data_IF_750027579768
#
_entry.id   IF_750027579768
#
_cell.length_a   1.000
_cell.length_b   1.000
_cell.length_c   1.000
_cell.angle_alpha   90.00
_cell.angle_beta   90.00
_cell.angle_gamma   90.00
#
_symmetry.space_group_name_H-M   'P 1'
#
loop_
_entity.id
_entity.type
_entity.pdbx_description
1 polymer ?
#
# COMPACT_ATOMS: atom_id res chain seq x y z
N UNK A 1 -12.97 6.55 12.21
CA UNK A 1 -11.82 7.01 10.84
C UNK A 1 -10.66 6.62 11.87
N UNK A 2 -10.24 6.07 10.49
CA UNK A 2 -8.51 4.92 10.27
C UNK A 2 -7.46 5.93 10.86
N UNK A 3 -6.87 5.46 12.13
CA UNK A 3 -5.75 6.69 12.63
C UNK A 3 -4.20 6.32 12.15
N UNK A 4 -4.55 5.07 11.39
CA UNK A 4 -3.00 4.15 11.04
C UNK A 4 -3.03 4.50 9.32
N UNK A 5 -1.71 4.24 8.78
CA UNK A 5 -1.05 3.97 7.99
C UNK A 5 -0.48 3.02 7.73
N UNK A 6 -0.72 1.81 7.15
CA UNK A 6 -0.14 0.87 6.59
C UNK A 6 1.70 0.74 6.25
N UNK A 7 1.45 2.00 5.21
CA UNK A 7 2.22 2.18 4.00
C UNK A 7 2.39 3.51 3.74
N UNK A 8 3.62 4.49 3.85
CA UNK A 8 3.85 5.69 3.37
C UNK A 8 5.17 5.67 2.70
N UNK A 9 5.13 6.45 1.70
CA UNK A 9 6.39 6.69 0.51
C UNK A 9 6.55 8.27 0.82
N UNK A 10 7.84 8.94 0.95
CA UNK A 10 8.23 10.07 1.88
C UNK A 10 9.69 10.03 1.71
N UNK A 11 9.91 11.28 1.25
CA UNK A 11 11.37 11.75 1.34
C UNK A 11 12.29 10.13 0.43
N UNK A 12 11.82 9.81 -0.11
CA UNK A 12 12.42 8.37 -0.88
C UNK A 12 13.02 7.49 0.34
N UNK A 13 12.25 7.10 1.17
CA UNK A 13 11.93 5.85 1.68
C UNK A 13 10.55 5.46 1.82
N UNK A 14 10.63 4.26 2.30
CA UNK A 14 9.32 3.25 2.66
C UNK A 14 9.39 3.42 3.91
N UNK A 15 7.87 3.80 4.63
CA UNK A 15 7.51 3.79 5.77
C UNK A 15 6.53 2.49 6.22
N UNK A 16 7.07 1.53 6.86
CA UNK A 16 5.66 0.42 7.15
C UNK A 16 5.44 0.76 8.73
N UNK A 17 4.36 0.52 9.03
CA UNK A 17 3.57 0.31 10.63
C UNK A 17 4.18 -0.96 10.77
N UNK A 18 4.58 -1.42 11.63
CA UNK A 18 5.37 -2.65 12.09
C UNK A 18 3.73 -3.36 12.89
N UNK A 19 2.94 -4.34 12.08
CA UNK A 19 1.62 -4.63 12.79
C UNK A 19 2.11 -6.08 13.79
N UNK A 20 3.51 -6.48 13.70
CA UNK A 20 3.85 -7.59 15.08
C UNK A 20 3.43 -6.67 16.35
N UNK A 21 3.64 -5.09 16.24
CA UNK A 21 3.75 -5.12 17.74
C UNK A 21 2.29 -4.07 18.00
N UNK A 22 1.33 -4.48 16.93
CA UNK A 22 0.40 -4.03 17.34
C UNK A 22 -0.91 -5.29 18.14
N UNK A 23 -1.75 -4.92 19.03
CA UNK A 23 -2.30 -3.78 19.40
C UNK A 23 -1.50 -2.40 20.04
N UNK A 24 -0.67 -3.30 21.13
CA UNK A 24 0.02 -2.67 21.89
C UNK A 24 0.58 -1.42 22.07
N UNK A 25 1.37 -1.59 20.99
CA UNK A 25 2.43 -0.20 20.21
C UNK A 25 2.33 -0.14 18.96
N UNK A 26 1.99 1.06 18.34
CA UNK A 26 2.26 2.13 17.13
C UNK A 26 3.38 2.31 16.64
N UNK A 27 4.38 1.02 16.22
CA UNK A 27 5.66 1.68 15.97
C UNK A 27 5.92 1.64 14.12
N UNK A 28 6.53 2.86 13.66
CA UNK A 28 6.99 2.73 12.02
C UNK A 28 8.49 2.90 12.18
N UNK A 29 8.38 1.61 10.80
CA UNK A 29 9.99 1.06 10.28
C UNK A 29 10.23 2.14 9.19
N UNK A 30 11.34 3.09 8.91
CA UNK A 30 12.10 3.45 7.98
C UNK A 30 12.50 2.40 6.90
N UNK A 31 12.30 2.32 5.91
CA UNK A 31 13.26 0.91 4.89
C UNK A 31 13.75 2.07 3.48
N UNK A 32 15.09 2.14 3.81
CA UNK A 32 15.93 2.60 2.06
C UNK A 32 16.51 1.68 1.46
N UNK A 33 16.47 0.05 1.46
CA UNK A 33 17.04 -0.81 0.94
C UNK A 33 16.26 -2.37 0.66
N UNK A 34 16.47 -2.77 -0.63
CA UNK A 34 15.22 -3.19 -1.02
C UNK A 34 14.95 -4.63 -0.41
N UNK A 35 16.69 -5.03 -0.27
CA UNK A 35 17.09 -6.44 0.83
C UNK A 35 16.02 -6.20 1.73
N UNK A 36 15.97 -5.08 2.88
CA UNK A 36 15.42 -4.65 3.96
C UNK A 36 13.41 -5.13 3.69
N UNK A 37 13.29 -4.20 2.86
CA UNK A 37 12.06 -4.97 2.28
C UNK A 37 11.50 -6.45 2.47
N UNK A 38 12.63 -6.74 1.46
CA UNK A 38 12.12 -8.47 1.64
C UNK A 38 12.17 -9.00 2.63
N UNK A 39 13.17 -8.88 4.01
CA UNK A 39 13.21 -8.89 4.94
C UNK A 39 11.63 -8.91 5.80
N UNK A 40 11.54 -7.01 5.55
CA UNK A 40 10.19 -6.53 6.37
C UNK A 40 8.93 -7.76 5.82
N UNK A 41 8.80 -7.66 4.66
CA UNK A 41 7.61 -9.12 3.83
C UNK A 41 7.71 -10.40 4.74
N UNK A 42 8.93 -10.66 4.72
CA UNK A 42 8.96 -12.31 5.46
C UNK A 42 8.66 -12.25 6.67
N UNK A 43 9.66 -11.33 7.43
CA UNK A 43 8.94 -11.49 8.85
C UNK A 43 7.51 -10.79 9.06
N UNK A 44 7.25 -10.11 7.93
CA UNK A 44 5.44 -9.91 8.40
C UNK A 44 5.33 -8.58 9.61
N UNK A 45 6.21 -7.87 9.00
CA UNK A 45 5.83 -6.45 9.46
C UNK A 45 5.14 -5.54 8.62
N UNK A 46 4.53 -6.32 7.21
CA UNK A 46 3.53 -5.44 6.89
C UNK A 46 3.21 -7.02 6.12
N UNK A 47 1.56 -7.13 6.34
CA UNK A 47 1.12 -8.48 5.89
C UNK A 47 -0.99 -8.12 5.57
N UNK A 48 -1.29 -8.62 4.69
CA UNK A 48 -2.00 -8.83 3.97
C UNK A 48 -1.67 -8.56 2.31
N UNK A 49 -2.60 -8.92 1.55
CA UNK A 49 -2.01 -9.23 0.17
C UNK A 49 -1.95 -8.14 -0.85
N UNK A 50 -2.68 -7.37 -0.57
CA UNK A 50 -3.06 -5.67 -1.49
C UNK A 50 -1.55 -5.04 -0.82
N UNK A 51 -1.50 -5.32 0.92
CA UNK A 51 -0.15 -4.03 1.35
C UNK A 51 1.18 -4.87 1.11
N UNK A 52 1.13 -6.31 0.69
CA UNK A 52 2.81 -6.77 0.64
C UNK A 52 2.71 -6.22 -0.88
N UNK A 53 1.85 -6.95 -1.68
CA UNK A 53 2.06 -5.84 -3.66
C UNK A 53 2.76 -4.56 -3.26
N UNK A 54 1.92 -3.57 -2.97
CA UNK A 54 2.36 -2.10 -3.00
C UNK A 54 3.50 -1.93 -1.99
N UNK A 55 3.77 -2.90 -0.93
CA UNK A 55 5.61 -2.52 -0.43
C UNK A 55 6.81 -2.98 -1.57
N UNK A 56 6.16 -4.43 -1.65
CA UNK A 56 7.52 -5.26 -3.32
C UNK A 56 7.23 -3.70 -4.72
N UNK A 57 6.60 -3.16 -4.86
CA UNK A 57 6.81 -2.63 -5.98
C UNK A 57 7.25 -0.88 -5.06
N UNK A 58 7.56 -0.56 -3.88
CA UNK A 58 8.36 0.14 -3.94
C UNK A 58 9.85 -0.21 -3.38
N UNK A 59 9.85 -1.30 -2.99
CA UNK A 59 11.24 -2.25 -2.98
C UNK A 59 11.68 -2.11 -3.92
N UNK A 60 11.65 -2.46 -5.34
CA UNK A 60 11.62 -2.45 -6.54
C UNK A 60 12.20 -1.03 -7.08
N UNK A 61 11.56 -0.02 -6.64
CA UNK A 61 11.87 1.40 -6.46
C UNK A 61 13.42 1.48 -5.90
N UNK A 62 13.65 1.36 -4.74
CA UNK A 62 14.80 1.70 -4.05
C UNK A 62 15.44 1.24 -4.90
N UNK A 63 15.73 -0.20 -5.13
CA UNK A 63 16.71 -1.02 -6.23
C UNK A 63 16.88 -0.25 -7.20
N UNK A 64 16.21 -0.12 -7.56
CA UNK A 64 16.49 1.17 -9.34
C UNK A 64 17.52 2.32 -8.66
N UNK A 65 16.79 2.97 -7.42
CA UNK A 65 17.28 3.93 -7.00
C UNK A 65 19.01 4.27 -6.57
N UNK A 66 19.01 2.61 -6.05
CA UNK A 66 20.31 2.57 -5.30
C UNK A 66 21.35 2.05 -6.04
N UNK A 67 21.14 1.32 -7.51
CA UNK A 67 21.76 0.75 -8.62
C UNK A 67 22.67 1.91 -9.05
N UNK A 68 23.91 1.58 -9.14
CA UNK A 68 24.99 2.31 -9.94
C UNK A 68 24.90 2.09 -11.04
N UNK A 69 24.29 1.15 -11.79
CA UNK A 69 24.11 0.81 -13.62
C UNK A 69 24.17 2.16 -14.44
N UNK A 70 25.20 2.15 -15.35
CA UNK A 70 25.16 3.20 -16.18
C UNK A 70 24.67 2.45 -17.86
N UNK A 71 24.23 1.37 -17.66
CA UNK A 71 23.65 0.87 -19.02
C UNK A 71 22.18 0.39 -18.58
N UNK A 72 21.02 0.17 -19.66
CA UNK A 72 19.56 -0.11 -19.08
C UNK A 72 19.68 -1.84 -18.83
N UNK A 73 21.05 -2.72 -19.85
CA UNK A 73 20.96 -3.97 -19.03
C UNK A 73 21.43 -4.17 -17.72
N UNK A 74 22.50 -3.59 -17.48
CA UNK A 74 22.73 -3.58 -15.69
C UNK A 74 21.94 -3.25 -15.05
N UNK A 75 21.39 -2.16 -15.03
CA UNK A 75 19.85 -2.04 -14.42
C UNK A 75 19.12 -3.11 -14.43
N UNK A 76 18.54 -3.79 -15.66
CA UNK A 76 17.47 -4.70 -15.66
C UNK A 76 18.13 -5.78 -15.03
N UNK A 77 19.76 -6.22 -14.70
CA UNK A 77 20.02 -6.85 -14.22
C UNK A 77 19.84 -6.93 -12.54
N UNK A 78 19.87 -5.76 -12.23
CA UNK A 78 19.99 -5.34 -11.06
C UNK A 78 18.28 -5.60 -10.33
N UNK A 79 17.50 -5.16 -11.04
CA UNK A 79 16.04 -5.25 -10.66
C UNK A 79 15.53 -6.68 -10.66
N UNK A 80 16.16 -7.62 -11.83
CA UNK A 80 15.86 -9.29 -11.58
C UNK A 80 16.36 -9.57 -10.46
N UNK A 81 17.62 -9.49 -10.33
CA UNK A 81 18.13 -9.93 -8.67
C UNK A 81 17.18 -9.62 -7.23
N UNK A 82 16.86 -8.72 -7.44
CA UNK A 82 15.95 -7.87 -6.46
C UNK A 82 14.66 -8.33 -6.52
N UNK A 83 13.80 -9.09 -7.78
CA UNK A 83 12.76 -9.20 -7.94
C UNK A 83 12.63 -10.93 -7.57
N UNK A 84 13.83 -11.51 -7.88
CA UNK A 84 13.93 -12.87 -6.89
C UNK A 84 13.83 -12.95 -5.63
N UNK A 85 14.85 -11.86 -4.76
CA UNK A 85 14.61 -11.85 -3.65
C UNK A 85 13.37 -11.34 -2.99
N UNK A 86 12.73 -10.53 -3.76
CA UNK A 86 11.15 -9.85 -2.71
C UNK A 86 10.08 -11.11 -2.85
N UNK A 87 10.54 -11.81 -4.39
CA UNK A 87 9.28 -13.32 -4.39
C UNK A 87 9.48 -14.46 -3.43
N UNK A 88 11.15 -14.34 -3.36
CA UNK A 88 11.56 -15.44 -2.05
C UNK A 88 10.63 -15.33 -0.91
N UNK A 89 10.50 -13.73 -0.38
CA UNK A 89 9.97 -13.49 0.68
C UNK A 89 8.91 -13.95 1.12
N UNK A 90 8.07 -14.43 0.37
CA UNK A 90 6.41 -14.85 0.64
C UNK A 90 5.99 -15.81 -0.77
N UNK A 91 6.45 -16.68 -0.86
CA UNK A 91 6.52 -17.30 -2.25
C UNK A 91 4.72 -17.46 -2.75
N UNK A 92 4.17 -17.59 -1.75
CA UNK A 92 2.32 -17.51 -2.22
C UNK A 92 1.70 -16.29 -2.14
N UNK A 93 2.21 -15.03 -2.09
CA UNK A 93 1.83 -14.05 -2.48
C UNK A 93 1.02 -13.29 -3.46
N UNK A 94 0.04 -13.45 -4.12
CA UNK A 94 0.30 -13.52 -5.44
C UNK A 94 -0.02 -12.09 -5.61
N UNK A 95 -0.19 -11.15 -4.74
CA UNK A 95 -0.03 -9.54 -5.20
C UNK A 95 1.37 -9.10 -5.22
N UNK A 96 2.07 -9.77 -4.45
CA UNK A 96 3.81 -9.77 -4.28
C UNK A 96 4.41 -9.45 -5.55
N UNK A 97 3.95 -10.90 -6.49
CA UNK A 97 4.40 -11.38 -7.66
C UNK A 97 4.21 -10.52 -8.98
N UNK A 98 2.65 -9.81 -9.19
CA UNK A 98 2.22 -9.13 -9.66
C UNK A 98 2.83 -7.79 -9.90
N UNK A 99 3.07 -7.64 -8.61
CA UNK A 99 3.40 -5.99 -8.31
C UNK A 99 5.00 -5.68 -8.73
N UNK A 100 5.44 -7.05 -8.51
CA UNK A 100 7.27 -7.06 -9.24
C UNK A 100 6.74 -6.94 -10.41
N UNK A 101 5.96 -8.11 -11.01
CA UNK A 101 6.07 -8.27 -13.04
C UNK A 101 5.62 -6.60 -13.10
N UNK A 102 4.89 -6.06 -12.51
CA UNK A 102 4.47 -5.09 -13.34
C UNK A 102 5.56 -3.92 -13.87
N UNK A 103 6.17 -4.14 -12.50
CA UNK A 103 7.70 -2.66 -12.43
C UNK A 103 8.64 -3.62 -13.53
N UNK A 104 9.14 -5.19 -13.25
CA UNK A 104 9.99 -5.58 -14.06
C UNK A 104 9.39 -4.92 -15.96
N UNK A 105 8.18 -4.67 -16.14
CA UNK A 105 7.53 -4.58 -17.50
C UNK A 105 7.58 -3.34 -17.56
N UNK A 106 7.50 -2.19 -16.86
CA UNK A 106 8.26 -0.85 -16.63
C UNK A 106 9.46 -0.82 -17.38
N UNK A 107 10.73 -1.89 -16.76
CA UNK A 107 11.88 -1.77 -16.59
C UNK A 107 12.45 -2.43 -18.20
N UNK A 108 11.39 -3.04 -18.96
CA UNK A 108 12.05 -3.72 -20.39
C UNK A 108 11.92 -2.96 -21.56
N UNK A 109 11.30 -1.55 -21.43
CA UNK A 109 11.14 -0.30 -22.80
C UNK A 109 11.69 0.98 -21.77
N UNK A 110 12.50 1.47 -22.86
CA UNK A 110 12.55 3.24 -22.71
C UNK A 110 14.13 3.38 -22.17
N UNK A 111 14.28 4.35 -22.00
CA UNK A 111 15.55 5.32 -22.09
C UNK A 111 15.96 4.85 -20.60
N UNK A 112 17.08 5.01 -19.96
CA UNK A 112 17.53 4.73 -18.64
C UNK A 112 17.26 5.71 -17.89
N UNK A 113 17.62 7.23 -18.41
CA UNK A 113 17.52 8.17 -17.44
C UNK A 113 16.19 8.40 -17.19
N UNK A 114 14.82 7.66 -17.35
CA UNK A 114 13.70 8.45 -17.13
C UNK A 114 13.28 7.22 -16.00
N UNK A 115 14.09 5.86 -16.44
CA UNK A 115 13.58 4.54 -16.30
C UNK A 115 12.97 4.43 -14.39
N UNK A 116 13.80 5.35 -13.73
CA UNK A 116 13.95 5.28 -12.24
C UNK A 116 12.40 6.26 -11.83
N UNK A 117 12.38 7.27 -13.01
CA UNK A 117 11.07 8.15 -12.37
C UNK A 117 9.28 7.17 -13.17
N UNK A 118 9.92 6.46 -13.83
CA UNK A 118 8.58 5.68 -14.36
C UNK A 118 8.75 4.60 -13.20
N UNK A 119 9.58 4.33 -12.75
CA UNK A 119 9.19 2.85 -12.01
C UNK A 119 8.50 3.37 -10.46
N UNK A 120 9.27 4.59 -9.87
CA UNK A 120 8.34 5.30 -8.91
C UNK A 120 6.88 5.75 -8.94
N UNK A 121 6.77 6.13 -10.31
CA UNK A 121 5.28 6.21 -10.47
C UNK A 121 4.21 5.02 -11.09
N UNK A 122 5.08 3.94 -11.34
CA UNK A 122 4.01 2.67 -11.30
C UNK A 122 4.08 2.46 -10.05
N UNK A 123 4.87 2.25 -9.26
CA UNK A 123 4.54 2.08 -7.37
C UNK A 123 3.57 2.92 -7.28
N UNK A 124 3.42 4.26 -7.42
CA UNK A 124 2.90 4.76 -7.14
C UNK A 124 1.17 5.04 -7.53
N UNK A 125 0.73 4.25 -8.55
CA UNK A 125 -0.02 3.92 -9.13
C UNK A 125 -0.84 2.55 -8.40
N UNK A 126 0.36 1.73 -8.60
CA UNK A 126 -0.26 0.23 -7.82
C UNK A 126 -0.96 0.82 -6.53
N UNK A 127 -0.36 1.74 -5.28
CA UNK A 127 -0.42 3.06 -4.65
C UNK A 127 -2.27 3.01 -4.58
N UNK A 128 -2.36 3.70 -5.60
CA UNK A 128 -3.47 4.65 -5.85
C UNK A 128 -4.79 3.96 -5.81
N UNK A 129 -4.21 3.04 -7.07
CA UNK A 129 -5.31 1.72 -7.63
C UNK A 129 -5.88 0.76 -6.56
N UNK A 130 -4.84 0.67 -5.62
CA UNK A 130 -5.50 -0.14 -4.68
C UNK A 130 -6.14 0.65 -3.52
N UNK A 131 -5.91 1.73 -3.28
CA UNK A 131 -6.76 2.59 -2.31
C UNK A 131 -8.15 2.99 -3.18
N UNK A 132 -8.35 2.86 -4.85
CA UNK A 132 -9.55 3.50 -5.40
C UNK A 132 -10.33 1.81 -5.23
N UNK A 133 -9.45 0.62 -5.92
CA UNK A 133 -10.04 -0.58 -5.78
C UNK A 133 -11.09 -1.10 -4.28
N UNK A 134 -10.40 -0.36 -3.09
CA UNK A 134 -11.45 -1.04 -2.46
C UNK A 134 -11.90 0.17 -1.66
N UNK A 135 -12.24 1.28 -1.96
CA UNK A 135 -13.43 2.00 -2.22
C UNK A 135 -14.68 1.22 -2.86
N UNK A 136 -14.38 1.15 -4.43
CA UNK A 136 -15.14 0.36 -4.70
C UNK A 136 -15.64 -0.87 -4.23
N UNK A 137 -14.96 -1.89 -3.93
CA UNK A 137 -15.41 -3.14 -3.27
C UNK A 137 -16.34 -2.42 -2.07
N UNK A 138 -16.20 -1.65 -1.51
CA UNK A 138 -17.18 -1.16 0.00
C UNK A 138 -17.99 -0.43 -0.73
N UNK A 139 -18.55 0.59 -1.70
CA UNK A 139 -19.53 1.01 -2.45
C UNK A 139 -20.24 -0.63 -3.37
N UNK A 140 -19.69 -0.99 -3.95
CA UNK A 140 -20.60 -2.10 -4.35
C UNK A 140 -21.19 -3.04 -3.71
N UNK A 141 -20.77 -3.32 -2.28
CA UNK A 141 -20.73 -4.21 -1.29
C UNK A 141 -22.22 -3.62 -0.06
N UNK A 142 -22.04 -2.52 0.01
CA UNK A 142 -22.47 -2.06 1.30
C UNK A 142 -24.06 -2.02 0.45
N UNK A 143 -24.66 -1.58 -0.58
CA UNK A 143 -26.57 -2.41 -0.93
C UNK A 143 -26.61 -3.25 -0.90
N UNK A 144 -25.82 -4.69 -0.56
CA UNK A 144 -26.00 -5.73 -0.42
C UNK A 144 -25.97 -6.51 1.39
N UNK A 145 -25.47 -5.47 2.31
CA UNK A 145 -25.87 -5.37 3.59
C UNK A 145 -26.56 -5.00 4.17
N UNK A 146 -28.01 -5.26 4.33
CA UNK A 146 -28.99 -5.21 5.17
C UNK A 146 -28.72 -3.83 6.78
N UNK A 147 -29.55 -3.15 7.07
CA UNK A 147 -29.12 -2.12 7.59
C UNK A 147 -29.01 -2.47 9.53
N UNK A 148 -29.47 -3.65 9.68
CA UNK A 148 -29.49 -4.15 10.86
C UNK A 148 -29.13 -5.61 10.58
N UNK A 149 -27.35 -5.73 9.87
CA UNK A 149 -27.02 -6.82 10.24
C UNK A 149 -25.75 -7.31 10.96
N UNK A 150 -25.47 -8.18 11.25
CA UNK A 150 -24.15 -8.49 11.80
C UNK A 150 -23.27 -9.80 11.03
N UNK A 151 -22.31 -9.01 10.78
CA UNK A 151 -21.01 -9.28 9.90
C UNK A 151 -20.06 -10.22 10.66
N UNK A 152 -19.87 -11.48 10.37
CA UNK A 152 -18.67 -12.17 10.61
C UNK A 152 -17.83 -12.39 9.80
N UNK A 153 -16.43 -12.02 10.03
CA UNK A 153 -15.20 -12.02 9.21
C UNK A 153 -13.90 -12.71 9.85
N UNK A 154 -13.10 -13.44 9.18
CA UNK A 154 -11.77 -14.16 9.46
C UNK A 154 -10.85 -13.54 9.12
N UNK A 155 -10.10 -13.45 9.71
CA UNK A 155 -8.42 -12.54 9.99
C UNK A 155 -9.03 -11.34 9.78
N UNK A 156 -7.58 -9.99 9.07
CA UNK A 156 -8.11 -9.22 9.04
C UNK A 156 -7.96 -9.01 7.62
N UNK A 157 -9.04 -8.29 6.71
CA UNK A 157 -8.92 -7.68 5.51
C UNK A 157 -9.44 -6.10 5.33
N UNK A 158 -8.94 -5.41 6.80
CA UNK A 158 -9.23 -4.04 6.71
C UNK A 158 -7.72 -3.30 6.20
N UNK A 159 -8.05 -1.70 6.64
CA UNK A 159 -6.97 -0.99 6.68
C UNK A 159 -5.62 -0.97 6.82
N UNK A 160 -5.51 -2.22 7.60
CA UNK A 160 -3.91 -2.84 8.06
C UNK A 160 -3.41 -3.25 6.86
N UNK A 161 -4.26 -4.02 6.12
CA UNK A 161 -3.78 -5.35 4.99
C UNK A 161 -4.22 -4.99 3.89
N UNK A 162 -4.48 -3.51 3.78
CA UNK A 162 -4.75 -2.70 2.08
C UNK A 162 -4.07 -1.70 2.43
N UNK A 163 -3.95 -0.78 1.35
CA UNK A 163 -3.62 1.03 1.18
C UNK A 163 -5.18 1.65 1.40
N UNK A 164 -4.75 2.81 2.36
CA UNK A 164 -5.97 3.44 2.06
C UNK A 164 -5.88 4.85 2.12
N UNK A 165 -6.80 5.34 1.70
CA UNK A 165 -7.14 7.00 1.76
C UNK A 165 -6.92 7.92 3.27
N UNK A 166 -6.24 8.70 3.58
CA UNK A 166 -6.36 9.41 4.75
C UNK A 166 -6.81 10.75 4.80
N UNK A 167 -7.65 11.39 5.39
CA UNK A 167 -7.92 12.57 5.85
C UNK A 167 -6.79 13.83 4.91
N UNK A 168 -5.93 13.69 5.29
CA UNK A 168 -4.79 14.60 4.52
C UNK A 168 -4.33 14.36 2.94
N UNK A 169 -5.03 13.51 2.55
CA UNK A 169 -4.82 13.31 0.69
C UNK A 169 -5.59 12.81 0.00
N UNK A 170 -6.98 13.23 0.54
CA UNK A 170 -8.18 12.92 -0.20
C UNK A 170 -8.50 14.24 -0.67
N UNK A 171 -9.14 14.17 -2.58
CA UNK A 171 -9.95 14.72 -2.97
C UNK A 171 -11.15 15.64 -2.46
N UNK A 172 -11.63 16.67 -3.10
CA UNK A 172 -12.39 17.57 -2.00
C UNK A 172 -13.78 16.88 -1.85
N UNK A 173 -14.12 15.85 -2.87
CA UNK A 173 -15.41 14.93 -2.83
C UNK A 173 -15.39 13.63 -1.80
N UNK A 174 -14.28 13.54 -0.96
CA UNK A 174 -14.18 12.85 0.05
C UNK A 174 -14.40 13.50 1.44
N UNK A 175 -14.82 14.87 0.95
CA UNK A 175 -14.99 15.65 2.71
C UNK A 175 -16.57 15.22 3.01
N UNK A 176 -16.66 14.22 4.23
CA UNK A 176 -18.15 14.14 4.67
C UNK A 176 -19.03 15.04 4.40
N UNK A 177 -20.70 15.45 3.93
CA UNK A 177 -21.01 16.33 4.48
C UNK A 177 -21.05 16.76 5.46
N UNK A 178 -20.68 18.44 5.86
CA UNK A 178 -20.81 18.85 7.58
C UNK A 178 -21.89 18.24 8.03
N UNK A 179 -21.41 17.97 9.22
CA UNK A 179 -22.52 17.20 9.86
C UNK A 179 -23.57 18.11 10.05
N UNK A 180 -24.85 17.65 10.03
CA UNK A 180 -25.93 18.26 10.29
C UNK A 180 -25.96 18.63 12.09
N UNK A 181 -25.98 19.59 12.38
CA UNK A 181 -26.11 20.19 13.68
C UNK A 181 -27.55 19.17 14.00
N UNK A 182 -27.69 17.96 14.74
CA UNK A 182 -29.50 17.77 15.35
C UNK A 182 -29.02 19.24 16.19
N UNK A 183 -30.75 19.76 15.66
CA UNK A 183 -31.11 20.57 16.45
C UNK A 183 -31.69 20.66 18.02
N UNK A 184 -30.87 20.53 18.79
CA UNK A 184 -31.86 20.44 20.16
C UNK A 184 -32.28 21.50 20.55
N UNK A 185 -33.80 21.13 19.96
CA UNK A 185 -34.86 21.83 20.49
C UNK A 185 -35.52 20.41 21.66
N UNK A 186 -35.60 20.12 23.02
CA UNK A 186 -35.90 21.46 23.91
C UNK A 186 -37.47 21.72 23.71
N UNK A 187 -38.18 20.99 24.45
CA UNK A 187 -39.23 20.47 24.96
C UNK A 187 -39.85 20.04 25.92
N UNK A 188 -39.97 20.21 27.31
CA UNK A 188 -40.86 19.82 28.55
C UNK A 188 -42.48 19.22 28.23
N UNK A 189 -43.12 18.17 28.75
CA UNK A 189 -44.15 17.97 29.47
C UNK A 189 -45.18 18.87 28.64
N UNK A 190 -46.37 18.28 28.74
CA UNK A 190 -47.40 17.54 28.86
C UNK A 190 -47.68 16.08 28.57
#
# INVERSE_FOLDING_TARGET
>A
MVPFRSITWKDNRLILLDQRQLPHQTVYLDYRQATAVAEAIREMVVRGAPAIGVTAAFGMVLAAQQSEAATLDQLQQDLHRVAQQLLAARPTAVNLAWAVQRLLAVAQTGPLDDLRQRLLAEAQAIYAEDIEINRQIGLTAQPLIPDAASVIHHCNTGALATVVATRKDAPEFCRAPRAVRADRAGRPSL
#
